data_IF_108609887975
#
_entry.id   IF_108609887975
#
_cell.length_a   1.000
_cell.length_b   1.000
_cell.length_c   1.000
_cell.angle_alpha   90.00
_cell.angle_beta   90.00
_cell.angle_gamma   90.00
#
_symmetry.space_group_name_H-M   'P 1'
#
loop_
_entity.id
_entity.type
_entity.pdbx_description
1 polymer ?
#
# COMPACT_ATOMS: atom_id res chain seq x y z
N UNK A 1 21.21 7.87 -5.46
CA UNK A 1 20.49 7.77 -6.81
C UNK A 1 19.49 6.82 -6.26
N UNK A 2 18.38 7.26 -5.89
CA UNK A 2 16.94 6.53 -5.76
C UNK A 2 16.03 7.59 -5.67
N UNK A 3 16.00 8.69 -6.02
CA UNK A 3 14.74 9.71 -5.83
C UNK A 3 14.30 10.30 -7.01
N UNK A 4 14.41 9.35 -8.58
CA UNK A 4 13.64 10.12 -9.26
C UNK A 4 12.61 9.21 -10.10
N UNK A 5 12.43 8.15 -9.24
CA UNK A 5 11.54 7.22 -9.89
C UNK A 5 9.81 7.25 -9.68
N UNK A 6 9.65 7.83 -8.21
CA UNK A 6 8.82 8.27 -8.14
C UNK A 6 7.98 9.55 -8.71
N UNK A 7 8.26 10.12 -9.22
CA UNK A 7 7.96 11.67 -9.72
C UNK A 7 7.58 11.55 -11.65
N UNK A 8 7.57 10.56 -12.02
CA UNK A 8 5.96 10.46 -12.90
C UNK A 8 5.17 9.39 -12.87
N UNK A 9 4.65 9.63 -11.88
CA UNK A 9 3.02 9.80 -11.12
C UNK A 9 2.82 11.38 -11.10
N UNK A 10 2.73 12.09 -12.09
CA UNK A 10 2.70 13.70 -12.39
C UNK A 10 1.47 13.58 -13.10
N UNK A 11 0.13 13.63 -12.65
CA UNK A 11 -0.34 13.79 -13.55
C UNK A 11 -0.51 15.14 -14.17
N UNK A 12 -1.11 15.49 -15.42
CA UNK A 12 -1.21 16.48 -16.03
C UNK A 12 -1.98 17.12 -15.33
N UNK A 13 -1.56 18.26 -14.18
CA UNK A 13 -2.65 19.28 -13.83
C UNK A 13 -2.24 20.97 -14.62
N UNK A 14 -3.10 21.20 -15.87
CA UNK A 14 -3.11 22.17 -16.75
C UNK A 14 -2.76 23.48 -15.92
N UNK A 15 -2.12 24.37 -16.75
CA UNK A 15 -1.77 26.01 -16.43
C UNK A 15 -2.64 26.82 -15.86
N UNK A 16 -2.81 27.15 -14.93
CA UNK A 16 -3.88 27.82 -14.08
C UNK A 16 -3.49 29.45 -14.72
N UNK A 17 -3.96 30.09 -15.51
CA UNK A 17 -3.83 31.60 -15.04
C UNK A 17 -4.39 32.39 -14.32
N UNK A 18 -4.24 33.79 -13.24
CA UNK A 18 -4.75 34.02 -12.39
C UNK A 18 -5.89 34.90 -12.72
N UNK A 19 -6.50 34.47 -12.14
CA UNK A 19 -7.98 35.60 -11.96
C UNK A 19 -9.35 34.72 -12.21
N UNK A 20 -10.16 33.70 -12.17
CA UNK A 20 -10.67 32.89 -12.01
C UNK A 20 -11.30 32.52 -10.95
N UNK A 21 -12.41 32.57 -10.23
CA UNK A 21 -13.07 32.02 -9.22
C UNK A 21 -13.30 30.66 -9.51
N UNK A 22 -12.72 29.26 -9.98
CA UNK A 22 -13.29 28.00 -10.41
C UNK A 22 -13.65 27.43 -9.77
N UNK A 23 -15.34 27.12 -9.78
CA UNK A 23 -15.84 26.08 -9.10
C UNK A 23 -14.79 24.48 -9.54
N UNK A 24 -13.94 24.21 -8.33
CA UNK A 24 -13.44 23.21 -8.49
C UNK A 24 -14.03 21.69 -8.70
N UNK A 25 -14.62 21.43 -9.96
CA UNK A 25 -15.23 20.37 -9.99
C UNK A 25 -14.51 19.20 -10.30
N UNK A 26 -14.69 18.23 -9.63
CA UNK A 26 -13.72 16.77 -9.94
C UNK A 26 -13.81 16.34 -11.32
N UNK A 27 -13.20 16.30 -12.27
CA UNK A 27 -13.44 15.65 -13.50
C UNK A 27 -14.03 14.18 -12.81
N UNK A 28 -14.66 13.61 -14.21
CA UNK A 28 -15.11 12.38 -14.31
C UNK A 28 -14.21 11.38 -14.40
N UNK A 29 -13.69 10.10 -13.74
CA UNK A 29 -12.40 9.42 -13.80
C UNK A 29 -13.37 7.91 -14.19
N UNK A 30 -14.25 7.93 -14.35
CA UNK A 30 -14.73 6.49 -14.67
C UNK A 30 -14.68 6.11 -16.04
N UNK A 31 -14.39 7.23 -16.80
CA UNK A 31 -13.19 6.60 -18.70
C UNK A 31 -12.16 6.84 -18.62
N UNK A 32 -11.43 7.15 -16.97
CA UNK A 32 -10.35 7.12 -17.22
C UNK A 32 -9.66 5.68 -16.75
N UNK A 33 -9.63 4.41 -17.68
CA UNK A 33 -9.07 3.60 -16.87
C UNK A 33 -7.45 3.78 -17.04
N UNK A 34 -6.97 2.98 -15.87
CA UNK A 34 -5.37 3.18 -15.00
C UNK A 34 -4.69 1.35 -15.10
N UNK A 35 -3.92 1.50 -15.96
CA UNK A 35 -3.03 0.25 -15.42
C UNK A 35 -1.92 0.91 -14.79
N UNK A 36 -1.52 -0.04 -13.38
CA UNK A 36 -0.52 0.72 -12.76
C UNK A 36 0.52 -0.96 -12.57
N UNK A 37 1.66 -0.87 -13.07
CA UNK A 37 3.12 -1.76 -13.06
C UNK A 37 3.84 -1.25 -12.11
N UNK A 38 4.48 -2.46 -11.40
CA UNK A 38 5.35 -2.17 -10.00
C UNK A 38 5.23 -3.07 -8.99
N UNK A 39 6.25 -2.55 -8.36
CA UNK A 39 6.22 -3.77 -7.26
C UNK A 39 5.12 -3.38 -5.93
N UNK A 40 4.78 -4.66 -5.37
CA UNK A 40 3.73 -5.30 -4.66
C UNK A 40 3.96 -5.50 -3.52
N UNK A 41 3.76 -4.90 -2.04
CA UNK A 41 3.52 -5.13 -1.32
C UNK A 41 2.62 -5.21 0.16
N UNK A 42 2.86 -6.29 0.94
CA UNK A 42 2.18 -5.81 2.21
C UNK A 42 2.41 -5.37 3.31
N UNK A 43 1.84 -4.02 3.68
CA UNK A 43 2.24 -3.50 5.06
C UNK A 43 1.71 -3.84 6.03
N UNK A 44 2.45 -4.92 6.96
CA UNK A 44 1.77 -5.35 8.22
C UNK A 44 2.06 -5.19 9.21
N UNK A 45 0.72 -4.55 10.23
CA UNK A 45 0.93 -4.04 11.97
C UNK A 45 0.41 -5.12 12.47
N UNK A 46 1.45 -5.34 13.42
CA UNK A 46 1.28 -5.88 14.76
C UNK A 46 1.31 -4.81 15.85
N UNK A 47 -0.33 -4.93 16.22
CA UNK A 47 -0.63 -3.57 17.38
C UNK A 47 -0.29 -5.16 18.80
N UNK A 48 0.01 -4.25 20.02
CA UNK A 48 -0.02 -5.00 20.82
C UNK A 48 0.67 -3.98 21.90
N UNK A 49 0.39 -4.34 23.47
CA UNK A 49 1.05 -3.92 24.45
C UNK A 49 2.37 -3.96 25.42
N UNK A 50 2.97 -3.00 25.41
CA UNK A 50 4.51 -3.60 26.18
C UNK A 50 4.18 -3.22 27.71
N UNK A 51 3.99 -4.72 28.34
CA UNK A 51 4.13 -4.56 29.96
C UNK A 51 5.41 -4.95 30.40
N UNK A 52 6.19 -5.30 29.79
CA UNK A 52 7.74 -6.38 30.33
C UNK A 52 9.00 -5.58 29.73
N UNK A 53 9.94 -5.44 30.29
CA UNK A 53 11.12 -5.74 29.20
C UNK A 53 11.91 -7.41 29.25
N UNK A 54 12.10 -7.78 28.64
CA UNK A 54 12.90 -9.22 28.14
C UNK A 54 14.66 -9.50 29.17
N UNK A 55 14.13 -10.26 30.01
CA UNK A 55 15.20 -10.74 30.91
C UNK A 55 16.20 -10.72 30.06
N UNK A 56 16.38 -11.37 28.56
CA UNK A 56 18.13 -11.72 27.97
C UNK A 56 18.51 -10.36 27.60
N UNK A 57 17.84 -9.33 27.05
CA UNK A 57 18.15 -7.86 26.39
C UNK A 57 17.22 -7.00 27.30
N UNK A 58 17.90 -5.37 26.97
CA UNK A 58 16.77 -4.57 27.89
C UNK A 58 15.94 -3.98 26.52
N UNK A 59 15.30 -4.85 25.91
CA UNK A 59 13.90 -4.75 24.68
C UNK A 59 13.04 -5.17 25.44
N UNK A 60 11.93 -4.00 24.82
CA UNK A 60 10.50 -4.17 25.08
C UNK A 60 10.15 -5.36 24.87
N UNK A 61 8.93 -6.32 25.31
CA UNK A 61 8.46 -7.61 24.91
C UNK A 61 6.44 -7.09 24.77
N UNK A 62 6.59 -6.78 23.35
CA UNK A 62 5.52 -6.86 22.47
C UNK A 62 4.50 -8.00 22.97
N UNK A 63 3.23 -7.95 23.51
CA UNK A 63 2.24 -8.65 23.20
C UNK A 63 1.17 -8.42 22.19
N UNK A 64 1.60 -8.92 21.05
CA UNK A 64 0.56 -8.61 19.74
C UNK A 64 -0.51 -9.58 20.29
N UNK A 65 -1.86 -8.39 19.82
CA UNK A 65 -3.20 -8.68 20.31
C UNK A 65 -3.79 -8.93 18.56
N UNK A 66 -3.55 -7.78 18.30
CA UNK A 66 -4.29 -7.60 16.61
C UNK A 66 -2.81 -7.51 15.38
N UNK A 67 -3.22 -8.16 14.70
CA UNK A 67 -2.79 -7.87 12.99
C UNK A 67 -3.38 -7.34 12.04
N UNK A 68 -3.10 -6.21 11.51
CA UNK A 68 -3.49 -5.34 10.40
C UNK A 68 -3.25 -5.32 9.20
N UNK A 69 -3.51 -5.96 8.15
CA UNK A 69 -2.63 -6.18 6.50
C UNK A 69 -3.52 -4.96 5.80
N UNK A 70 -2.21 -4.06 5.38
CA UNK A 70 -2.30 -3.28 3.98
C UNK A 70 -1.81 -3.56 2.69
N UNK A 71 -2.58 -3.03 1.68
CA UNK A 71 -1.74 -3.20 0.31
C UNK A 71 -0.69 -1.65 0.39
N UNK A 72 0.40 -2.15 0.12
CA UNK A 72 1.28 -1.60 -0.05
C UNK A 72 2.07 -0.83 -1.53
N UNK A 73 2.79 0.07 -1.64
CA UNK A 73 3.56 -0.21 -2.79
C UNK A 73 3.00 -0.07 -4.33
N UNK A 74 2.71 -0.46 -5.34
CA UNK A 74 1.78 -0.12 -6.65
C UNK A 74 0.08 -0.94 -6.30
N UNK A 75 0.27 -1.48 -4.88
CA UNK A 75 -1.29 -1.88 -4.39
C UNK A 75 -1.86 -0.66 -4.22
N UNK A 76 -1.34 0.11 -3.47
CA UNK A 76 -1.69 1.40 -2.92
C UNK A 76 -1.84 2.31 -3.79
N UNK A 77 -1.01 2.49 -4.60
CA UNK A 77 -1.74 3.28 -5.93
C UNK A 77 -3.23 3.23 -6.83
N UNK A 78 -2.70 1.90 -6.87
CA UNK A 78 -4.20 0.93 -7.42
C UNK A 78 -5.47 1.28 -6.85
N UNK A 79 -5.33 1.12 -5.52
CA UNK A 79 -6.41 1.58 -4.72
C UNK A 79 -6.72 3.21 -4.53
N UNK A 80 -5.77 3.87 -4.81
CA UNK A 80 -6.21 5.25 -4.73
C UNK A 80 -6.82 5.55 -5.72
N UNK A 81 -6.53 4.81 -6.87
CA UNK A 81 -7.30 5.24 -8.73
C UNK A 81 -8.39 4.50 -8.11
N UNK A 82 -8.88 3.76 -7.80
CA UNK A 82 -9.62 3.42 -7.33
C UNK A 82 -10.97 4.08 -6.53
N UNK A 83 -10.59 4.24 -5.62
CA UNK A 83 -11.06 5.73 -4.84
C UNK A 83 -11.68 6.42 -5.19
N UNK A 84 -10.58 7.16 -6.39
CA UNK A 84 -10.93 8.07 -7.17
C UNK A 84 -12.27 7.81 -8.36
N UNK A 85 -12.56 6.80 -7.98
CA UNK A 85 -13.85 6.35 -9.18
C UNK A 85 -13.05 5.99 -10.56
N UNK A 86 -11.49 5.66 -11.07
CA UNK A 86 -11.40 4.96 -11.79
C UNK A 86 -11.53 3.81 -12.03
N UNK A 87 -11.71 3.13 -13.22
CA UNK A 87 -11.18 1.44 -13.79
C UNK A 87 -9.34 1.55 -13.02
N UNK A 88 -9.24 1.06 -12.26
CA UNK A 88 -8.03 0.32 -12.26
C UNK A 88 -7.46 -1.25 -12.25
N UNK A 89 -6.50 -1.25 -12.78
CA UNK A 89 -5.90 -2.64 -13.21
C UNK A 89 -4.58 -2.66 -12.62
N UNK A 90 -3.89 -3.70 -11.97
CA UNK A 90 -2.74 -3.69 -11.24
C UNK A 90 -1.81 -4.78 -11.97
N UNK A 91 -0.81 -4.89 -12.20
CA UNK A 91 -0.06 -6.02 -12.70
C UNK A 91 1.50 -6.03 -11.51
N UNK A 92 1.71 -6.89 -10.96
CA UNK A 92 2.73 -7.57 -10.32
C UNK A 92 3.54 -8.01 -9.74
N UNK A 93 4.77 -8.53 -9.31
CA UNK A 93 5.08 -9.76 -9.20
C UNK A 93 4.98 -9.89 -8.23
N UNK A 94 4.61 -11.48 -6.95
CA UNK A 94 4.07 -11.81 -5.59
C UNK A 94 5.04 -13.50 -5.50
N UNK A 95 5.23 -13.85 -4.40
CA UNK A 95 4.84 -14.73 -3.62
C UNK A 95 3.94 -15.74 -3.79
N UNK A 96 4.17 -17.18 -3.80
CA UNK A 96 2.62 -17.95 -3.84
C UNK A 96 2.51 -18.08 -2.11
N UNK A 97 2.11 -16.98 -1.53
CA UNK A 97 2.02 -17.11 -0.02
C UNK A 97 0.97 -16.14 0.05
N UNK A 98 0.42 -16.66 1.85
CA UNK A 98 -0.70 -15.95 2.58
C UNK A 98 -0.73 -14.48 2.04
N UNK A 99 0.41 -13.93 2.10
CA UNK A 99 0.70 -12.33 2.01
C UNK A 99 -0.02 -11.94 0.53
N UNK A 100 0.47 -12.39 -0.38
CA UNK A 100 -0.20 -12.67 -2.16
C UNK A 100 -1.44 -12.75 -2.18
N UNK A 101 -1.93 -13.90 -1.21
CA UNK A 101 -3.44 -14.20 -0.61
C UNK A 101 -4.43 -12.67 -0.53
N UNK A 102 -3.58 -12.29 0.27
CA UNK A 102 -4.22 -11.33 1.79
C UNK A 102 -3.74 -9.87 0.55
N UNK A 103 -3.75 -9.55 -0.03
CA UNK A 103 -3.22 -8.26 -1.41
C UNK A 103 -4.11 -8.75 -2.22
N UNK A 104 -4.35 -9.68 -3.16
CA UNK A 104 -5.43 -10.14 -4.03
C UNK A 104 -7.16 -10.34 -3.53
N UNK A 105 -7.11 -10.30 -2.17
CA UNK A 105 -8.52 -10.39 -1.30
C UNK A 105 -8.61 -8.45 -1.13
N UNK A 106 -7.73 -8.26 -0.63
CA UNK A 106 -8.18 -6.69 -0.11
C UNK A 106 -8.45 -5.42 -1.18
N UNK A 107 -7.30 -6.23 -2.73
CA UNK A 107 -7.55 -5.55 -4.36
C UNK A 107 -9.12 -5.83 -4.68
N UNK A 108 -9.42 -6.88 -5.07
CA UNK A 108 -10.99 -7.04 -5.43
C UNK A 108 -11.80 -7.06 -4.53
N UNK A 109 -11.73 -6.89 -3.23
CA UNK A 109 -12.93 -5.70 -2.57
C UNK A 109 -12.74 -4.54 -3.06
N UNK A 110 -11.96 -4.05 -3.28
CA UNK A 110 -11.78 -2.29 -3.90
C UNK A 110 -12.19 -1.95 -5.45
N UNK A 111 -12.42 -3.08 -5.47
CA UNK A 111 -12.77 -3.20 -7.17
C UNK A 111 -11.81 -3.33 -8.01
N UNK A 112 -10.45 -3.63 -7.91
CA UNK A 112 -8.84 -2.79 -8.90
C UNK A 112 -9.01 -4.79 -9.19
N UNK A 113 -8.53 -4.95 -10.91
CA UNK A 113 -8.60 -5.89 -11.18
C UNK A 113 -6.69 -6.25 -10.92
N UNK A 114 -6.23 -6.51 -9.95
CA UNK A 114 -4.96 -7.23 -9.52
C UNK A 114 -4.64 -8.85 -10.79
N UNK A 115 -3.67 -8.72 -11.59
CA UNK A 115 -3.13 -10.01 -11.83
C UNK A 115 -1.32 -10.15 -11.60
N UNK A 116 -1.38 -10.62 -10.69
CA UNK A 116 -0.25 -10.90 -10.27
C UNK A 116 0.33 -12.43 -10.89
N UNK A 117 1.74 -12.06 -11.00
CA UNK A 117 2.75 -13.23 -11.33
C UNK A 117 2.88 -13.68 -9.90
N UNK A 118 2.84 -15.31 -9.60
CA UNK A 118 3.67 -16.13 -8.48
C UNK A 118 4.98 -16.46 -8.74
N UNK A 119 5.61 -16.34 -8.04
CA UNK A 119 6.83 -16.74 -7.95
C UNK A 119 6.92 -17.86 -6.82
N UNK A 120 6.66 -19.54 -6.27
CA UNK A 120 7.12 -20.19 -5.55
C UNK A 120 7.97 -20.03 -4.89
N UNK A 121 9.37 -19.81 -5.00
CA UNK A 121 10.57 -19.80 -4.15
C UNK A 121 10.65 -18.24 -4.02
N UNK A 122 9.85 -17.07 -3.70
CA UNK A 122 10.29 -15.98 -3.26
C UNK A 122 9.15 -15.65 -2.46
N UNK A 123 9.01 -15.10 -2.19
CA UNK A 123 8.41 -14.41 -0.79
C UNK A 123 7.80 -13.12 -1.22
N UNK A 124 6.39 -12.90 -0.61
CA UNK A 124 5.75 -11.74 -1.42
C UNK A 124 6.76 -10.47 -0.34
N UNK A 125 6.95 -9.44 -0.77
CA UNK A 125 7.62 -8.29 -0.09
C UNK A 125 6.56 -7.90 1.08
N UNK A 126 7.09 -7.98 2.22
CA UNK A 126 6.23 -7.65 3.49
C UNK A 126 6.80 -6.92 4.23
N UNK A 127 6.01 -5.78 4.84
CA UNK A 127 6.94 -4.45 4.97
C UNK A 127 6.49 -4.65 6.70
N UNK A 128 7.01 -5.00 7.51
CA UNK A 128 6.46 -4.96 9.17
C UNK A 128 6.58 -4.12 10.36
N UNK A 129 5.53 -3.47 10.85
CA UNK A 129 5.39 -2.34 11.49
C UNK A 129 5.18 -2.98 12.74
N UNK A 130 5.65 -2.86 14.40
CA UNK A 130 5.51 -3.12 15.12
C UNK A 130 5.01 -2.15 16.52
N UNK A 131 3.62 -1.54 16.84
CA UNK A 131 2.80 -0.91 17.09
C UNK A 131 2.70 -0.77 18.73
N UNK A 132 2.61 0.15 19.66
CA UNK A 132 2.23 -0.14 21.07
C UNK A 132 1.75 1.04 21.20
N UNK A 133 0.97 1.42 21.88
CA UNK A 133 0.30 2.98 22.70
C UNK A 133 0.34 3.94 21.35
N UNK A 134 0.21 3.40 20.22
CA UNK A 134 0.33 4.56 18.63
C UNK A 134 2.02 5.24 18.14
N UNK A 135 3.14 4.36 19.15
CA UNK A 135 4.61 4.20 18.53
C UNK A 135 4.89 3.39 18.20
N UNK A 136 5.51 3.49 17.27
CA UNK A 136 6.21 2.40 16.30
C UNK A 136 7.80 2.06 17.02
N UNK A 137 7.45 0.53 17.14
CA UNK A 137 8.88 0.07 18.05
C UNK A 137 9.81 -0.37 17.24
N UNK A 138 9.42 -0.68 16.21
CA UNK A 138 10.25 -1.82 15.31
C UNK A 138 9.84 -1.22 13.37
N UNK A 139 10.79 -1.61 12.87
CA UNK A 139 10.48 -1.42 11.40
C UNK A 139 11.31 -2.64 10.71
N UNK A 140 11.19 -4.06 9.89
CA UNK A 140 11.43 -4.49 9.49
C UNK A 140 11.08 -4.75 8.13
#
# INVERSE_FOLDING_TARGET
MADACFLYVIIFVAFIAPGVFMKLSMPRFDQAPVLVVGDVMLDRYWHGGTSRISPEAPVPVVKVDQIEDRPGGAANVALNIAALGAPASLVGVTGDDEAADSLSNSLKAAGVRARFQRIADQPTIVKLRVMSRHQQLLRI
#
